data_IF_950645880769
#
_entry.id   IF_950645880769
#
_cell.length_a   1.000
_cell.length_b   1.000
_cell.length_c   1.000
_cell.angle_alpha   90.00
_cell.angle_beta   90.00
_cell.angle_gamma   90.00
#
_symmetry.space_group_name_H-M   'P 1'
#
loop_
_entity.id
_entity.type
_entity.pdbx_description
1 polymer ?
#
# COMPACT_ATOMS: atom_id res chain seq x y z
N UNK A 1 -4.04 -10.26 8.10
CA UNK A 1 -4.01 -9.48 8.71
C UNK A 1 -5.36 -8.95 8.79
N UNK A 2 -6.07 -8.61 10.34
CA UNK A 2 -6.85 -7.60 10.78
C UNK A 2 -6.83 -6.24 11.33
N UNK A 3 -7.71 -5.83 10.08
CA UNK A 3 -7.17 -4.03 10.28
C UNK A 3 -8.29 -3.44 9.31
N UNK A 4 -8.25 -2.45 9.84
CA UNK A 4 -9.06 -1.14 8.75
C UNK A 4 -8.07 -0.31 7.70
N UNK A 5 -8.41 0.22 6.95
CA UNK A 5 -7.95 1.22 5.78
C UNK A 5 -7.10 1.98 6.66
N UNK A 6 -7.75 2.48 7.75
CA UNK A 6 -7.34 3.69 8.66
C UNK A 6 -5.96 3.02 9.73
N UNK A 7 -6.02 1.87 9.92
CA UNK A 7 -4.74 1.07 10.00
C UNK A 7 -3.44 1.27 9.32
N UNK A 8 -3.96 0.53 8.16
CA UNK A 8 -2.97 1.19 6.88
C UNK A 8 -2.37 2.68 6.92
N UNK A 9 -3.43 3.38 6.71
CA UNK A 9 -2.72 5.13 6.84
C UNK A 9 -1.90 5.39 7.51
N UNK A 10 -2.22 4.83 9.17
CA UNK A 10 -1.38 5.52 10.44
C UNK A 10 0.10 4.54 10.14
N UNK A 11 0.13 3.79 9.37
CA UNK A 11 0.90 2.44 9.12
C UNK A 11 1.93 3.54 8.74
N UNK A 12 1.88 3.70 7.18
CA UNK A 12 2.17 4.94 6.68
C UNK A 12 2.58 6.11 6.77
N UNK A 13 2.03 6.34 7.58
CA UNK A 13 2.21 8.20 8.04
C UNK A 13 3.48 7.97 8.70
N UNK A 14 3.94 7.07 9.60
CA UNK A 14 4.72 6.69 10.24
C UNK A 14 6.18 6.82 9.23
N UNK A 15 6.37 6.63 8.21
CA UNK A 15 7.51 7.02 7.02
C UNK A 15 7.69 8.44 6.99
N UNK A 16 8.88 8.48 7.01
CA UNK A 16 9.17 9.80 6.59
C UNK A 16 9.36 10.35 5.19
N UNK A 17 7.92 10.50 4.81
CA UNK A 17 7.91 10.45 3.19
C UNK A 17 6.48 10.63 3.20
N UNK A 18 6.69 11.93 2.08
CA UNK A 18 5.04 12.16 1.38
C UNK A 18 4.09 10.57 1.27
N UNK A 19 2.71 10.91 1.30
CA UNK A 19 2.35 9.74 1.61
C UNK A 19 0.36 10.45 1.27
N UNK A 20 -0.27 9.47 0.17
CA UNK A 20 -1.56 9.77 -0.24
C UNK A 20 -2.04 8.60 -0.81
N UNK A 21 -3.44 8.22 -0.72
CA UNK A 21 -4.45 7.69 -1.26
C UNK A 21 -4.77 7.84 -2.53
N UNK A 22 -4.36 6.73 -3.35
CA UNK A 22 -4.10 6.83 -5.05
C UNK A 22 -3.42 7.18 -6.08
N UNK A 23 -3.41 8.97 -5.35
CA UNK A 23 -2.50 9.72 -6.29
C UNK A 23 -3.08 11.15 -5.35
N UNK A 24 -2.13 12.10 -5.53
CA UNK A 24 -1.60 13.05 -5.24
C UNK A 24 -2.63 13.97 -6.00
N UNK A 25 -3.29 14.83 -5.39
CA UNK A 25 -4.13 16.41 -6.10
C UNK A 25 -2.49 17.20 -7.13
N UNK A 26 -1.23 17.70 -5.93
CA UNK A 26 -0.43 18.14 -6.52
C UNK A 26 0.52 17.35 -6.75
N UNK A 27 1.22 17.64 -8.02
CA UNK A 27 2.38 16.66 -8.00
C UNK A 27 3.44 16.92 -7.23
N UNK A 28 4.18 15.30 -6.48
CA UNK A 28 5.64 15.69 -5.93
C UNK A 28 6.62 15.17 -6.09
N UNK A 29 7.44 15.62 -5.45
CA UNK A 29 8.62 14.81 -5.89
C UNK A 29 9.18 13.80 -5.33
N UNK A 30 9.63 12.48 -5.86
CA UNK A 30 10.18 10.93 -5.45
C UNK A 30 11.35 12.16 -4.38
N UNK A 31 11.50 10.61 -3.18
CA UNK A 31 10.44 9.62 -3.25
C UNK A 31 9.06 10.10 -2.42
N UNK A 32 8.11 9.35 -2.90
CA UNK A 32 6.71 9.26 -2.35
C UNK A 32 6.08 7.93 -2.67
N UNK A 33 4.70 7.93 -1.74
CA UNK A 33 4.42 6.50 -1.47
C UNK A 33 2.57 7.17 -1.92
N UNK A 34 2.03 6.48 -2.99
CA UNK A 34 0.58 6.17 -3.05
C UNK A 34 0.44 4.55 -2.39
N UNK A 35 -1.06 4.50 -1.97
CA UNK A 35 -1.88 3.17 -1.86
C UNK A 35 -3.00 3.61 -1.74
N UNK A 36 -3.62 1.79 -2.29
CA UNK A 36 -5.08 1.87 -2.80
C UNK A 36 -5.32 0.75 -2.44
N UNK A 37 -6.93 0.76 -2.12
CA UNK A 37 -7.31 -0.79 -2.16
C UNK A 37 -7.92 -0.82 -3.74
N UNK A 38 -7.38 -2.24 -4.16
CA UNK A 38 -7.56 -2.46 -5.87
C UNK A 38 -8.79 -3.71 -5.95
N UNK A 39 -9.10 -4.56 -4.52
CA UNK A 39 -10.46 -5.37 -4.70
C UNK A 39 -10.46 -5.81 -3.60
N UNK A 40 -12.05 -5.51 -3.58
CA UNK A 40 -12.33 -5.98 -2.30
C UNK A 40 -13.51 -7.39 -2.43
N UNK A 41 -13.66 -8.24 -1.44
CA UNK A 41 -14.79 -8.99 -0.98
C UNK A 41 -15.53 -9.14 0.07
N UNK A 42 -16.74 -9.26 -0.02
CA UNK A 42 -17.32 -8.95 1.48
C UNK A 42 -18.20 -10.46 1.45
N UNK A 43 -18.00 -10.95 2.60
CA UNK A 43 -19.01 -12.07 2.82
C UNK A 43 -19.25 -12.34 4.17
N UNK A 44 -20.36 -13.02 4.40
CA UNK A 44 -20.62 -13.53 5.65
C UNK A 44 -21.19 -14.91 5.30
N UNK A 45 -22.51 -15.06 6.55
CA UNK A 45 -23.78 -15.98 6.62
C UNK A 45 -24.95 -15.34 7.08
N UNK A 46 -26.14 -16.07 6.75
CA UNK A 46 -27.73 -16.11 7.53
C UNK A 46 -27.92 -14.12 7.11
N UNK A 47 -27.80 -13.71 5.80
CA UNK A 47 -28.24 -12.83 5.38
C UNK A 47 -27.58 -11.72 5.79
N UNK A 48 -26.29 -11.88 6.44
CA UNK A 48 -25.64 -10.56 7.10
C UNK A 48 -24.27 -10.75 6.30
N UNK A 49 -23.43 -9.83 6.14
CA UNK A 49 -21.88 -9.87 5.97
C UNK A 49 -21.03 -9.13 6.89
N UNK A 50 -19.82 -10.16 7.57
CA UNK A 50 -19.59 -10.69 8.58
C UNK A 50 -18.41 -9.94 8.28
N UNK A 51 -17.51 -10.25 7.34
CA UNK A 51 -15.90 -9.46 7.16
C UNK A 51 -16.19 -8.91 5.93
N UNK A 52 -15.44 -8.26 5.44
CA UNK A 52 -14.78 -7.59 4.46
C UNK A 52 -13.23 -8.10 3.88
N UNK A 53 -12.58 -8.65 3.00
CA UNK A 53 -11.24 -8.95 2.80
C UNK A 53 -11.02 -7.65 1.52
N UNK A 54 -9.89 -6.98 1.51
CA UNK A 54 -9.13 -6.33 1.18
C UNK A 54 -8.18 -6.70 0.15
N UNK A 55 -7.54 -6.25 -0.67
CA UNK A 55 -6.15 -6.22 -1.22
C UNK A 55 -5.61 -4.58 -1.64
N UNK A 56 -4.91 -4.48 -1.00
CA UNK A 56 -4.05 -2.99 -0.83
C UNK A 56 -2.70 -2.87 -1.50
N UNK A 57 -2.62 -2.23 -2.34
CA UNK A 57 -1.42 -2.03 -2.99
C UNK A 57 -0.64 -0.68 -2.75
N UNK A 58 0.78 -0.84 -2.63
CA UNK A 58 1.49 0.36 -1.65
C UNK A 58 2.17 0.34 -2.41
N UNK A 59 2.47 1.85 -3.41
CA UNK A 59 3.22 2.31 -4.55
C UNK A 59 4.36 3.17 -3.92
N UNK A 60 5.88 2.46 -3.98
CA UNK A 60 7.42 3.54 -3.39
C UNK A 60 7.53 4.15 -4.72
N UNK A 61 7.58 5.08 -5.62
CA UNK A 61 7.86 6.08 -6.37
C UNK A 61 9.27 6.50 -5.96
N UNK A 62 10.51 6.18 -6.82
CA UNK A 62 11.88 6.67 -6.21
C UNK A 62 12.41 7.21 -7.48
N UNK A 63 13.98 8.19 -7.75
CA UNK A 63 14.56 8.36 -8.58
C UNK A 63 15.36 7.18 -9.48
N UNK A 64 15.74 7.02 -7.83
CA UNK A 64 16.95 5.72 -8.16
C UNK A 64 16.40 4.26 -6.80
N UNK A 65 17.23 3.53 -7.19
CA UNK A 65 16.71 2.24 -6.62
C UNK A 65 17.18 2.01 -5.09
N UNK A 66 15.91 2.24 -4.54
CA UNK A 66 15.80 2.98 -2.54
C UNK A 66 15.63 1.93 -1.81
N UNK A 67 16.94 1.35 -1.38
CA UNK A 67 16.72 -0.12 -0.90
C UNK A 67 16.13 0.51 1.14
N UNK A 68 16.60 1.24 1.16
CA UNK A 68 16.36 1.92 2.30
C UNK A 68 14.85 2.18 2.49
N UNK A 69 14.27 2.55 1.73
CA UNK A 69 12.76 2.85 1.96
C UNK A 69 12.04 1.65 1.57
N UNK A 70 12.58 1.08 0.77
CA UNK A 70 11.83 -0.41 0.75
C UNK A 70 11.70 -1.43 1.92
N UNK A 71 12.89 -1.31 2.72
CA UNK A 71 13.07 -2.24 3.72
C UNK A 71 12.16 -1.35 4.90
N UNK A 72 12.04 0.07 4.89
CA UNK A 72 11.38 0.76 5.59
C UNK A 72 9.77 0.25 5.81
N UNK A 73 9.13 -0.07 4.40
CA UNK A 73 7.95 -0.38 4.14
C UNK A 73 7.57 -1.97 4.44
N UNK A 74 8.76 -2.86 3.77
CA UNK A 74 8.60 -4.29 4.44
C UNK A 74 8.83 -4.36 5.75
N UNK A 75 9.27 -3.25 6.60
CA UNK A 75 9.34 -3.86 8.68
C UNK A 75 7.75 -3.26 8.83
N UNK A 76 7.11 -1.58 8.23
CA UNK A 76 5.82 -1.78 8.49
C UNK A 76 4.70 -2.88 8.48
N UNK A 77 5.43 -3.62 7.61
CA UNK A 77 4.39 -4.92 7.29
C UNK A 77 4.53 -6.15 7.22
N UNK A 78 5.39 -6.34 8.49
CA UNK A 78 6.23 -7.88 8.79
C UNK A 78 5.59 -8.40 9.09
N UNK A 79 4.28 -8.19 9.49
CA UNK A 79 3.10 -8.65 10.14
C UNK A 79 1.94 -9.45 9.10
N UNK A 80 2.30 -9.49 7.96
CA UNK A 80 1.65 -10.05 6.64
C UNK A 80 2.63 -11.04 5.56
N UNK A 81 1.61 -10.83 4.60
CA UNK A 81 2.29 -12.06 3.00
C UNK A 81 2.41 -10.36 2.46
N UNK A 82 3.71 -9.59 2.00
CA UNK A 82 3.84 -9.29 0.53
C UNK A 82 4.02 -9.92 -0.62
N UNK A 83 3.45 -9.65 -1.84
CA UNK A 83 3.61 -9.67 -2.94
C UNK A 83 4.84 -8.56 -3.69
N UNK A 84 5.69 -8.33 -4.15
CA UNK A 84 6.41 -7.32 -4.33
C UNK A 84 6.89 -7.50 -5.91
N UNK A 85 6.55 -6.49 -6.87
CA UNK A 85 6.32 -6.19 -7.99
C UNK A 85 6.81 -4.80 -8.16
N UNK A 86 8.15 -5.10 -9.16
CA UNK A 86 9.28 -3.86 -9.35
C UNK A 86 9.35 -3.40 -11.32
N UNK A 87 9.15 -2.41 -11.18
CA UNK A 87 9.34 -1.95 -12.82
C UNK A 87 9.91 -0.20 -12.66
N UNK A 88 10.13 0.10 -14.07
CA UNK A 88 11.20 1.45 -14.37
C UNK A 88 9.80 1.68 -15.18
N UNK A 89 9.39 3.27 -15.03
CA UNK A 89 8.41 4.44 -15.35
C UNK A 89 9.32 5.21 -16.71
N UNK A 90 9.70 4.87 -17.37
CA UNK A 90 10.59 5.85 -18.64
C UNK A 90 10.15 7.25 -18.62
N UNK A 91 9.02 7.20 -18.76
CA UNK A 91 8.00 8.48 -19.27
C UNK A 91 8.42 9.26 -18.05
N UNK A 92 8.67 8.61 -17.31
CA UNK A 92 8.25 9.64 -15.99
C UNK A 92 10.11 9.71 -15.29
N UNK A 93 10.54 8.85 -15.55
CA UNK A 93 11.77 8.77 -15.19
C UNK A 93 12.09 8.35 -13.55
N UNK A 94 10.89 7.42 -13.38
CA UNK A 94 11.18 6.62 -11.83
C UNK A 94 10.96 5.81 -11.91
N UNK A 95 11.37 5.06 -10.73
CA UNK A 95 11.36 3.61 -9.73
C UNK A 95 10.10 3.42 -9.56
N UNK A 96 9.03 2.27 -9.73
CA UNK A 96 8.57 1.82 -9.06
C UNK A 96 8.29 -0.03 -8.21
N UNK A 97 7.93 0.57 -7.60
CA UNK A 97 8.31 -1.00 -6.09
C UNK A 97 7.05 -0.39 -5.59
N UNK A 98 6.15 -1.79 -6.19
CA UNK A 98 4.77 -1.97 -5.46
C UNK A 98 4.69 -3.45 -4.63
N UNK A 99 4.07 -2.95 -3.52
CA UNK A 99 3.70 -4.01 -2.02
C UNK A 99 2.24 -4.44 -2.71
N UNK A 100 2.01 -5.63 -2.54
CA UNK A 100 0.37 -6.14 -2.33
C UNK A 100 0.22 -6.83 -1.43
N UNK A 101 -0.73 -6.96 -0.83
CA UNK A 101 -1.11 -7.77 0.65
C UNK A 101 -2.80 -7.62 0.87
N UNK A 102 -3.42 -8.76 1.35
CA UNK A 102 -4.75 -8.63 2.04
C UNK A 102 -4.71 -8.60 3.62
N UNK A 103 -5.90 -7.77 3.74
CA UNK A 103 -6.33 -7.45 5.35
C UNK A 103 -7.67 -7.82 5.35
N UNK A 104 -8.30 -8.09 6.66
CA UNK A 104 -9.72 -8.26 6.66
C UNK A 104 -10.43 -7.52 7.74
N UNK A 105 -11.51 -6.48 7.48
CA UNK A 105 -12.19 -6.15 8.77
C UNK A 105 -13.26 -7.17 8.94
N UNK A 106 -13.61 -6.48 10.33
CA UNK A 106 -14.87 -7.83 10.77
C UNK A 106 -15.67 -6.56 10.97
N UNK A 107 -16.93 -6.99 10.15
CA UNK A 107 -18.12 -5.48 10.00
C UNK A 107 -19.36 -6.06 11.07
#
# INVERSE_FOLDING_TARGET
MKATLQDIATRLGTLNLPVAYDHFITAKEPPFVCYRITSQQIAGAYDKNLYKNSVCAIELYTNTKDIVNEQSIETLFNDVELSVYMDYISEENLFLTEYTFEFTEIL
#
